data_IF_727529423398
#
_entry.id   IF_727529423398
#
_cell.length_a   1.000
_cell.length_b   1.000
_cell.length_c   1.000
_cell.angle_alpha   90.00
_cell.angle_beta   90.00
_cell.angle_gamma   90.00
#
_symmetry.space_group_name_H-M   'P 1'
#
loop_
_entity.id
_entity.type
_entity.pdbx_description
1 polymer ?
#
# COMPACT_ATOMS: atom_id res chain seq x y z
N UNK A 1 -1.46 -0.48 6.29
CA UNK A 1 -0.68 -1.80 5.58
C UNK A 1 0.62 -1.89 6.87
N UNK A 2 0.93 -0.70 7.49
CA UNK A 2 2.39 -1.28 8.19
C UNK A 2 1.51 -2.08 9.59
N UNK A 3 0.85 -1.66 10.19
CA UNK A 3 0.93 -2.57 11.27
C UNK A 3 0.56 -4.12 11.07
N UNK A 4 0.14 -4.29 10.07
CA UNK A 4 -0.03 -5.86 9.69
C UNK A 4 1.30 -6.29 9.31
N UNK A 5 2.23 -5.93 8.83
CA UNK A 5 3.19 -6.14 7.72
C UNK A 5 4.22 -6.69 9.08
N UNK A 6 3.85 -5.38 10.50
CA UNK A 6 5.40 -5.32 11.93
C UNK A 6 4.31 -6.66 12.33
N UNK A 7 2.69 -6.88 12.42
CA UNK A 7 2.46 -8.32 13.33
C UNK A 7 2.93 -9.38 12.84
N UNK A 8 2.99 -9.69 10.85
CA UNK A 8 3.56 -10.78 10.26
C UNK A 8 4.96 -11.04 10.58
N UNK A 9 5.65 -10.23 10.57
CA UNK A 9 7.58 -10.24 10.84
C UNK A 9 7.39 -11.00 12.45
N UNK A 10 6.65 -10.47 12.96
CA UNK A 10 6.65 -10.95 15.24
C UNK A 10 5.93 -12.47 14.91
N UNK A 11 4.64 -12.35 14.23
CA UNK A 11 4.05 -13.30 15.04
C UNK A 11 4.15 -14.54 13.60
N UNK A 12 4.51 -14.11 12.37
CA UNK A 12 4.33 -15.10 11.46
C UNK A 12 5.92 -15.51 10.64
N UNK A 13 6.96 -15.32 10.89
CA UNK A 13 7.96 -15.59 11.21
C UNK A 13 8.22 -14.67 9.59
N UNK A 14 7.87 -13.59 9.01
CA UNK A 14 7.57 -12.82 7.60
C UNK A 14 9.11 -12.06 7.54
N UNK A 15 9.82 -12.00 6.43
CA UNK A 15 10.83 -10.98 6.20
C UNK A 15 10.58 -9.94 6.45
N UNK A 16 10.77 -9.13 7.52
CA UNK A 16 10.83 -7.62 7.15
C UNK A 16 11.26 -7.22 5.84
N UNK A 17 10.25 -6.42 4.97
CA UNK A 17 10.76 -5.98 3.35
C UNK A 17 9.81 -4.67 3.48
N UNK A 18 10.51 -3.08 3.30
CA UNK A 18 9.78 -2.03 3.05
C UNK A 18 9.20 -1.84 1.68
N UNK A 19 10.08 -2.10 0.98
CA UNK A 19 9.76 -2.25 -0.33
C UNK A 19 8.56 -3.08 -0.58
N UNK A 20 8.44 -4.43 -0.51
CA UNK A 20 6.89 -5.17 0.13
C UNK A 20 5.73 -4.26 0.55
N UNK A 21 5.86 -3.67 1.72
CA UNK A 21 5.02 -2.95 2.28
C UNK A 21 4.72 -1.69 1.59
N UNK A 22 5.62 -0.63 0.93
CA UNK A 22 5.12 0.46 0.73
C UNK A 22 4.59 -0.27 -0.95
N UNK A 23 4.71 -1.42 -1.46
CA UNK A 23 3.83 -2.14 -2.80
C UNK A 23 2.84 -2.18 -2.59
N UNK A 24 2.51 -2.60 -0.86
CA UNK A 24 1.02 -3.08 -0.76
C UNK A 24 0.30 -1.98 -0.24
N UNK A 25 1.58 -0.49 0.00
CA UNK A 25 0.47 1.03 0.01
C UNK A 25 -0.19 1.03 -1.02
N UNK A 26 1.03 0.99 -2.18
CA UNK A 26 0.14 1.46 -3.26
C UNK A 26 -1.28 1.18 -3.88
N UNK A 27 -0.97 -0.17 -3.88
CA UNK A 27 -2.02 -1.35 -4.53
C UNK A 27 -3.31 -1.21 -3.67
N UNK A 28 -3.42 -0.71 -2.09
CA UNK A 28 -4.58 -0.42 -1.50
C UNK A 28 -5.32 0.44 -1.92
N UNK A 29 -3.76 2.17 -2.06
CA UNK A 29 -4.67 3.07 -2.55
C UNK A 29 -5.33 3.39 -3.80
N UNK A 30 -4.96 2.44 -4.88
CA UNK A 30 -5.42 2.17 -6.05
C UNK A 30 -6.38 1.64 -6.08
N UNK A 31 -6.83 1.04 -5.34
CA UNK A 31 -8.22 0.39 -5.03
C UNK A 31 -9.03 1.20 -4.79
N UNK A 32 -8.53 1.93 -3.81
CA UNK A 32 -9.97 3.37 -2.92
C UNK A 32 -9.62 3.88 -4.38
N UNK A 33 -8.91 4.45 -4.80
CA UNK A 33 -9.03 5.93 -5.80
C UNK A 33 -9.74 4.98 -6.81
N UNK A 34 -9.68 3.44 -7.43
CA UNK A 34 -11.17 3.28 -8.56
C UNK A 34 -12.17 2.82 -7.77
N UNK A 35 -12.49 3.08 -6.32
CA UNK A 35 -13.72 2.53 -5.87
C UNK A 35 -14.01 4.21 -5.57
N UNK A 36 -13.78 4.85 -6.44
CA UNK A 36 -14.00 6.68 -6.12
C UNK A 36 -13.54 7.48 -4.26
N UNK A 37 -12.87 6.69 -4.10
CA UNK A 37 -12.64 7.97 -2.67
C UNK A 37 -11.79 9.04 -3.40
N UNK A 38 -12.27 9.98 -2.81
CA UNK A 38 -12.61 11.47 -3.36
C UNK A 38 -10.99 12.21 -3.36
N UNK A 39 -10.66 12.81 -3.81
CA UNK A 39 -9.25 13.00 -3.21
C UNK A 39 -7.82 12.57 -3.32
N UNK A 40 -8.11 11.16 -3.70
CA UNK A 40 -6.78 10.60 -3.76
C UNK A 40 -6.47 10.45 -4.85
N UNK A 41 -7.17 9.92 -6.15
CA UNK A 41 -6.36 10.22 -7.67
C UNK A 41 -6.35 11.46 -7.73
N UNK A 42 -5.77 12.65 -6.87
CA UNK A 42 -5.81 13.97 -6.56
C UNK A 42 -4.41 14.38 -5.82
N UNK A 43 -4.30 13.39 -5.05
CA UNK A 43 -2.77 13.53 -3.74
C UNK A 43 -2.13 12.07 -4.30
N UNK A 44 -2.19 11.28 -4.80
CA UNK A 44 -1.46 10.05 -5.09
C UNK A 44 -0.28 10.51 -6.39
N UNK A 45 0.94 10.39 -6.03
CA UNK A 45 1.37 10.48 -7.00
C UNK A 45 1.35 9.91 -8.29
N UNK A 46 1.73 10.59 -9.88
CA UNK A 46 1.49 9.84 -11.04
C UNK A 46 2.70 8.47 -11.17
N UNK A 47 3.37 8.94 -10.71
CA UNK A 47 4.51 7.05 -10.70
C UNK A 47 3.90 6.39 -9.65
N UNK A 48 2.69 6.12 -9.25
CA UNK A 48 2.48 5.10 -8.55
C UNK A 48 1.07 4.64 -9.71
N UNK A 49 0.25 5.43 -10.64
CA UNK A 49 -0.10 5.22 -11.40
C UNK A 49 0.29 4.77 -12.77
N UNK A 50 0.95 3.41 -12.40
CA UNK A 50 1.17 2.92 -13.82
C UNK A 50 0.03 1.98 -14.75
N UNK A 51 -0.61 2.70 -15.22
CA UNK A 51 -1.28 2.38 -16.45
C UNK A 51 -0.79 3.22 -17.57
#
# INVERSE_FOLDING_TARGET
MIWKHRNACVFDNATPSVDLLVDRIKDEARCWANAGAQGLRVVLPTSWDVH
#
